data_IF_531127338696
#
_entry.id   IF_531127338696
#
_cell.length_a   1.000
_cell.length_b   1.000
_cell.length_c   1.000
_cell.angle_alpha   90.00
_cell.angle_beta   90.00
_cell.angle_gamma   90.00
#
_symmetry.space_group_name_H-M   'P 1'
#
loop_
_entity.id
_entity.type
_entity.pdbx_description
1 polymer ?
#
# COMPACT_ATOMS: atom_id res chain seq x y z
N UNK A 1 -3.67 27.22 -3.48
CA UNK A 1 -4.86 26.49 -2.37
C UNK A 1 -3.80 26.43 -0.88
N UNK A 2 -4.55 27.12 0.04
CA UNK A 2 -3.88 27.27 1.02
C UNK A 2 -4.07 25.77 2.39
N UNK A 3 -3.00 25.51 2.74
CA UNK A 3 -3.28 23.95 3.31
C UNK A 3 -4.13 24.04 4.59
N UNK A 4 -5.25 23.13 4.47
CA UNK A 4 -5.97 23.28 6.30
C UNK A 4 -5.53 22.94 7.45
N UNK A 5 -4.69 22.73 7.60
CA UNK A 5 -3.71 22.18 8.77
C UNK A 5 -2.88 23.04 9.12
N UNK A 6 -2.06 23.07 10.35
CA UNK A 6 -1.13 24.12 10.32
C UNK A 6 -0.45 23.00 11.73
N UNK A 7 -0.96 22.37 12.50
CA UNK A 7 0.00 21.31 13.30
C UNK A 7 -0.43 19.93 13.10
N UNK A 8 0.40 18.82 13.63
CA UNK A 8 -0.33 17.31 13.61
C UNK A 8 -1.66 17.18 14.52
N UNK A 9 -2.31 18.14 15.18
CA UNK A 9 -3.85 18.32 15.84
C UNK A 9 -4.28 18.65 14.94
N UNK A 10 -4.15 19.62 14.29
CA UNK A 10 -5.15 19.76 13.39
C UNK A 10 -5.58 18.55 11.74
N UNK A 11 -4.20 17.94 11.47
CA UNK A 11 -4.38 17.14 10.95
C UNK A 11 -5.30 16.01 10.76
N UNK A 12 -4.93 15.21 12.33
CA UNK A 12 -5.52 14.28 13.42
C UNK A 12 -6.74 14.46 13.35
N UNK A 13 -7.49 15.69 13.55
CA UNK A 13 -8.53 15.85 13.71
C UNK A 13 -9.16 15.99 12.01
N UNK A 14 -8.74 16.76 11.45
CA UNK A 14 -9.48 16.23 9.83
C UNK A 14 -9.34 14.97 9.54
N UNK A 15 -8.47 14.00 9.68
CA UNK A 15 -8.38 12.28 9.34
C UNK A 15 -9.96 12.15 10.31
N UNK A 16 -9.92 12.40 11.29
CA UNK A 16 -11.25 11.92 11.50
C UNK A 16 -12.25 12.17 11.68
N UNK A 17 -12.58 13.28 11.04
CA UNK A 17 -13.49 13.87 10.14
C UNK A 17 -14.05 13.15 9.09
N UNK A 18 -12.93 12.64 8.19
CA UNK A 18 -13.00 11.96 6.90
C UNK A 18 -13.46 10.27 7.10
N UNK A 19 -12.78 10.52 8.29
CA UNK A 19 -13.49 8.78 8.22
C UNK A 19 -14.65 8.43 8.90
N UNK A 20 -15.56 9.63 10.02
CA UNK A 20 -16.05 9.99 10.66
C UNK A 20 -17.07 10.08 9.22
N UNK A 21 -17.34 10.32 8.49
CA UNK A 21 -17.71 11.09 7.00
C UNK A 21 -17.75 9.71 6.07
N UNK A 22 -16.77 8.88 5.88
CA UNK A 22 -17.25 7.74 5.25
C UNK A 22 -17.86 6.46 6.15
N UNK A 23 -17.41 6.51 7.55
CA UNK A 23 -18.60 5.85 7.93
C UNK A 23 -19.83 6.05 8.31
N UNK A 24 -20.45 7.22 7.66
CA UNK A 24 -21.51 7.79 7.80
C UNK A 24 -22.18 7.72 6.26
N UNK A 25 -21.21 7.19 5.10
CA UNK A 25 -21.46 7.43 4.03
C UNK A 25 -21.52 5.92 3.52
N UNK A 26 -21.32 4.78 4.65
CA UNK A 26 -20.92 3.49 4.41
C UNK A 26 -20.10 3.09 3.36
N UNK A 27 -18.67 4.00 3.21
CA UNK A 27 -17.54 4.14 2.23
C UNK A 27 -16.50 3.29 2.95
N UNK A 28 -15.52 2.62 1.70
CA UNK A 28 -14.60 2.78 2.37
C UNK A 28 -13.32 3.29 2.04
N UNK A 29 -12.47 4.01 2.64
CA UNK A 29 -11.53 5.34 2.90
C UNK A 29 -10.28 4.68 1.84
N UNK A 30 -9.52 5.64 1.57
CA UNK A 30 -8.25 5.68 0.62
C UNK A 30 -7.74 6.75 0.88
N UNK A 31 -6.00 6.24 0.86
CA UNK A 31 -4.99 7.55 0.65
C UNK A 31 -5.39 8.57 -0.25
N UNK A 32 -5.58 8.42 -1.40
CA UNK A 32 -6.29 9.15 -2.29
C UNK A 32 -7.70 10.35 -1.96
N UNK A 33 -8.77 9.16 -1.37
CA UNK A 33 -10.48 10.31 -0.65
C UNK A 33 -9.30 11.29 0.44
N UNK A 34 -8.70 10.92 1.34
CA UNK A 34 -8.36 11.31 2.53
C UNK A 34 -7.61 12.65 2.40
N UNK A 35 -6.52 12.35 1.18
CA UNK A 35 -5.59 13.33 0.33
C UNK A 35 -6.53 14.58 0.02
N UNK A 36 -7.32 13.73 -1.20
CA UNK A 36 -8.51 15.16 -1.32
C UNK A 36 -9.08 15.94 -1.10
N UNK A 37 -9.81 15.05 0.61
CA UNK A 37 -10.53 16.09 1.69
C UNK A 37 -9.73 16.66 2.00
N UNK A 38 -8.23 16.56 2.39
CA UNK A 38 -7.47 17.24 3.32
C UNK A 38 -7.12 18.79 2.28
N UNK A 39 -7.42 18.78 0.76
CA UNK A 39 -7.19 19.27 -0.13
C UNK A 39 -6.02 19.24 -0.92
N UNK A 40 -5.44 18.25 -0.86
CA UNK A 40 -3.99 18.14 -1.63
C UNK A 40 -4.32 17.94 -3.07
N UNK A 41 -3.39 18.74 -4.07
CA UNK A 41 -3.50 18.59 -5.70
C UNK A 41 -3.50 16.72 -5.89
N UNK A 42 -1.97 16.61 -5.13
CA UNK A 42 -1.43 14.84 -5.29
C UNK A 42 -1.03 14.02 -4.09
N UNK A 43 -1.67 12.80 -4.08
CA UNK A 43 -1.25 11.85 -2.80
C UNK A 43 0.15 12.03 -2.54
N UNK A 44 1.04 12.08 -3.22
CA UNK A 44 2.62 12.32 -2.58
C UNK A 44 2.66 13.39 -2.28
N UNK A 45 2.21 14.73 -1.95
CA UNK A 45 2.00 15.87 -0.82
C UNK A 45 1.74 15.22 0.55
N UNK A 46 0.63 14.39 0.52
CA UNK A 46 0.26 13.55 1.65
C UNK A 46 1.12 13.04 2.52
N UNK A 47 1.62 12.11 1.36
CA UNK A 47 2.90 11.07 2.03
C UNK A 47 4.07 11.79 2.34
N UNK A 48 4.33 12.85 1.59
CA UNK A 48 5.82 13.63 2.16
C UNK A 48 5.77 13.73 3.44
N UNK A 49 4.68 14.39 4.23
CA UNK A 49 4.08 14.61 5.47
C UNK A 49 4.50 13.46 6.50
N UNK A 50 5.20 12.37 5.91
CA UNK A 50 5.83 10.73 6.58
C UNK A 50 7.00 11.07 6.76
N UNK A 51 7.57 12.31 5.90
CA UNK A 51 9.10 12.54 6.29
C UNK A 51 9.53 13.25 7.55
N UNK A 52 7.97 14.50 7.86
CA UNK A 52 8.16 15.35 8.61
C UNK A 52 7.85 14.88 10.31
N UNK A 53 8.71 14.64 11.50
CA UNK A 53 8.92 13.95 12.62
C UNK A 53 7.33 14.59 13.12
N UNK A 54 6.88 15.80 13.12
CA UNK A 54 5.99 16.17 13.94
C UNK A 54 4.14 15.65 12.98
N UNK A 55 4.67 15.37 11.54
CA UNK A 55 3.26 14.95 11.24
C UNK A 55 3.32 13.19 11.14
N UNK A 56 4.33 12.49 11.03
CA UNK A 56 5.07 11.03 10.66
C UNK A 56 3.88 10.28 11.89
N UNK A 57 3.79 10.78 13.00
CA UNK A 57 2.96 9.85 13.25
C UNK A 57 1.48 9.90 13.31
N UNK A 58 0.87 10.84 13.00
CA UNK A 58 -0.47 11.42 12.41
C UNK A 58 -0.50 10.24 10.81
N UNK A 59 0.51 10.31 10.11
CA UNK A 59 0.01 9.72 8.61
C UNK A 59 0.37 8.07 8.88
N UNK A 60 1.14 7.76 9.75
CA UNK A 60 1.11 6.39 9.99
C UNK A 60 -0.08 6.15 10.79
N UNK A 61 -0.59 6.49 11.26
CA UNK A 61 -2.04 6.28 11.99
C UNK A 61 -2.80 5.77 10.99
N UNK A 62 -2.97 6.86 10.21
CA UNK A 62 -3.86 7.25 9.12
C UNK A 62 -3.91 6.10 8.07
N UNK A 63 -2.64 5.62 7.45
CA UNK A 63 -3.00 4.67 7.00
C UNK A 63 -3.16 3.01 6.99
N UNK A 64 -2.23 2.66 8.55
CA UNK A 64 -2.76 1.77 9.42
C UNK A 64 -4.11 1.65 9.76
N UNK A 65 -4.94 2.84 9.52
CA UNK A 65 -6.36 2.25 9.92
C UNK A 65 -6.97 1.80 8.20
N UNK A 66 -6.74 2.73 7.24
CA UNK A 66 -6.98 2.56 5.75
C UNK A 66 -6.86 0.98 5.50
N UNK A 67 -5.52 0.62 5.80
CA UNK A 67 -4.84 -1.06 6.15
C UNK A 67 -5.57 -2.03 6.33
N UNK A 68 -6.07 -1.33 8.00
CA UNK A 68 -6.92 -2.30 8.64
C UNK A 68 -8.45 -2.63 8.02
N UNK A 69 -8.88 -1.79 7.27
CA UNK A 69 -9.94 -1.89 6.89
C UNK A 69 -9.68 -2.35 5.54
N UNK A 70 -8.96 -1.97 4.82
CA UNK A 70 -8.74 -3.18 3.35
C UNK A 70 -8.46 -4.21 4.05
N UNK A 71 -8.02 -4.98 4.86
CA UNK A 71 -7.71 -6.39 5.57
C UNK A 71 -9.31 -6.78 5.77
N UNK A 72 -10.02 -6.13 6.72
CA UNK A 72 -11.77 -6.31 6.86
C UNK A 72 -12.19 -6.99 6.00
N UNK A 73 -12.25 -5.53 4.55
CA UNK A 73 -13.07 -5.89 3.61
C UNK A 73 -12.48 -7.36 2.83
N UNK A 74 -11.46 -7.65 3.32
CA UNK A 74 -11.22 -8.93 2.39
C UNK A 74 -12.22 -10.38 2.96
N UNK A 75 -12.28 -10.04 3.74
CA UNK A 75 -13.82 -11.40 4.74
C UNK A 75 -15.11 -10.85 4.40
N UNK A 76 -15.45 -9.57 4.05
CA UNK A 76 -17.10 -9.28 3.97
C UNK A 76 -17.33 -9.34 2.28
N UNK A 77 -17.99 -10.51 1.89
CA UNK A 77 -18.20 -10.65 0.66
C UNK A 77 -18.93 -9.77 -0.03
N UNK A 78 -19.56 -8.70 0.46
CA UNK A 78 -20.03 -7.58 -0.88
C UNK A 78 -18.72 -6.60 -1.15
N UNK A 79 -17.64 -6.79 -0.91
CA UNK A 79 -16.60 -6.33 -1.61
C UNK A 79 -16.00 -7.80 -2.80
N UNK A 80 -15.42 -6.79 -3.78
CA UNK A 80 -14.47 -8.03 -4.80
C UNK A 80 -13.60 -7.84 -4.31
N UNK A 81 -12.78 -9.49 -3.85
CA UNK A 81 -11.81 -9.72 -3.02
C UNK A 81 -10.27 -9.26 -3.92
N UNK A 82 -10.30 -9.28 -5.03
CA UNK A 82 -10.01 -9.37 -6.51
C UNK A 82 -8.88 -8.06 -6.27
N UNK A 83 -9.84 -6.62 -5.87
CA UNK A 83 -9.76 -5.52 -6.21
C UNK A 83 -9.67 -4.88 -4.30
N UNK A 84 -9.60 -5.53 -3.56
CA UNK A 84 -8.88 -5.26 -1.95
C UNK A 84 -7.61 -5.86 -2.56
N UNK A 85 -7.32 -7.23 -3.01
CA UNK A 85 -5.69 -7.82 -2.94
C UNK A 85 -4.79 -6.76 -3.60
N UNK A 86 -5.28 -6.07 -5.18
CA UNK A 86 -4.73 -5.14 -5.65
C UNK A 86 -4.41 -3.81 -5.06
N UNK A 87 -5.35 -3.41 -4.09
CA UNK A 87 -5.01 -2.41 -2.68
C UNK A 87 -4.30 -2.44 -2.13
N UNK A 88 -4.45 -3.91 -1.48
CA UNK A 88 -3.36 -4.06 -0.46
C UNK A 88 -1.57 -4.69 -1.28
N UNK A 89 -1.50 -5.02 -2.13
CA UNK A 89 -0.75 -4.78 -3.07
C UNK A 89 0.06 -3.24 -3.47
N UNK A 90 -0.76 -2.74 -4.59
CA UNK A 90 -0.11 -1.00 -4.81
C UNK A 90 0.11 -0.24 -3.91
N UNK A 91 -0.63 -0.17 -2.75
CA UNK A 91 -0.71 0.85 -1.65
C UNK A 91 -0.31 0.41 -0.36
N UNK A 92 0.14 -0.53 -0.49
CA UNK A 92 0.65 -1.02 1.45
C UNK A 92 1.59 -2.19 1.19
N UNK A 93 1.79 -2.63 -0.21
CA UNK A 93 3.53 -3.12 -0.09
C UNK A 93 3.21 -4.37 0.12
N UNK A 94 2.15 -5.25 0.12
CA UNK A 94 2.08 -7.01 0.25
C UNK A 94 2.27 -7.25 -1.52
N UNK A 95 2.77 -8.82 -1.37
CA UNK A 95 3.40 -9.44 -2.37
C UNK A 95 2.53 -10.36 -2.10
N UNK A 96 2.75 -11.26 -3.29
CA UNK A 96 2.37 -12.91 -3.06
C UNK A 96 3.40 -13.60 -2.79
N UNK A 97 3.21 -14.33 -1.95
CA UNK A 97 4.98 -15.37 -1.35
C UNK A 97 5.13 -16.35 -2.31
N UNK A 98 6.14 -16.41 -3.38
CA UNK A 98 6.62 -17.60 -4.37
C UNK A 98 7.57 -17.90 -3.46
N UNK A 99 7.07 -19.07 -3.42
CA UNK A 99 8.03 -20.19 -2.91
C UNK A 99 8.12 -21.61 -4.16
N UNK A 100 9.58 -20.85 -4.69
CA UNK A 100 10.08 -21.36 -5.95
C UNK A 100 10.16 -22.76 -4.68
N UNK A 101 10.47 -24.25 -5.58
CA UNK A 101 11.42 -25.52 -4.80
C UNK A 101 12.55 -25.16 -4.79
N UNK A 102 13.13 -25.37 -3.79
CA UNK A 102 14.52 -25.03 -3.76
C UNK A 102 15.26 -25.88 -4.54
N UNK A 103 14.13 -27.13 -4.96
CA UNK A 103 14.82 -28.40 -5.67
C UNK A 103 14.88 -27.50 -7.64
N UNK A 104 14.18 -26.52 -7.49
CA UNK A 104 13.37 -25.90 -8.89
C UNK A 104 14.77 -25.11 -9.52
N UNK A 105 15.22 -24.25 -8.29
CA UNK A 105 16.44 -23.28 -9.06
C UNK A 105 17.63 -23.73 -8.46
N UNK A 106 18.10 -24.94 -8.67
CA UNK A 106 19.50 -25.19 -8.48
C UNK A 106 19.03 -26.77 -9.46
N UNK A 107 18.17 -26.95 -10.15
CA UNK A 107 18.02 -27.84 -11.14
C UNK A 107 18.15 -26.44 -12.55
N UNK A 108 17.57 -25.70 -12.19
CA UNK A 108 17.54 -24.39 -13.41
C UNK A 108 19.47 -24.37 -13.43
N UNK A 109 19.78 -23.84 -12.78
CA UNK A 109 21.08 -23.45 -12.79
C UNK A 109 22.20 -24.63 -12.71
N UNK A 110 21.93 -25.50 -12.79
CA UNK A 110 22.84 -26.91 -13.47
C UNK A 110 22.53 -26.98 -14.56
N UNK A 111 21.23 -26.68 -15.24
CA UNK A 111 20.77 -26.78 -16.48
C UNK A 111 21.35 -26.05 -17.60
N UNK A 112 21.67 -24.67 -16.17
CA UNK A 112 22.60 -23.52 -17.60
C UNK A 112 23.81 -23.46 -17.72
N UNK A 113 24.37 -24.10 -16.57
CA UNK A 113 25.80 -24.22 -16.44
C UNK A 113 26.36 -25.63 -17.17
N UNK A 114 25.48 -26.71 -17.62
CA UNK A 114 25.85 -27.55 -18.73
C UNK A 114 25.56 -26.90 -20.18
N UNK A 115 24.96 -26.12 -20.63
CA UNK A 115 25.03 -25.52 -21.83
C UNK A 115 25.51 -24.58 -21.93
N UNK A 116 26.23 -23.75 -20.79
CA UNK A 116 27.21 -23.06 -21.26
C UNK A 116 28.71 -23.74 -21.53
N UNK A 117 28.96 -25.00 -20.35
CA UNK A 117 30.22 -26.04 -21.00
C UNK A 117 29.99 -26.33 -22.24
N UNK A 118 28.77 -26.89 -22.95
CA UNK A 118 28.70 -27.30 -23.89
C UNK A 118 28.75 -26.66 -25.11
N UNK A 119 28.39 -25.20 -24.82
CA UNK A 119 28.88 -24.12 -26.20
C UNK A 119 30.34 -23.83 -26.16
N UNK A 120 31.29 -23.79 -24.88
CA UNK A 120 32.87 -23.98 -24.54
C UNK A 120 33.29 -24.93 -24.77
N UNK A 121 33.16 -26.11 -25.34
CA UNK A 121 33.35 -27.29 -26.06
C UNK A 121 33.17 -27.18 -27.52
N UNK A 122 32.61 -26.51 -28.38
CA UNK A 122 32.11 -26.42 -29.61
C UNK A 122 32.78 -25.01 -30.26
N UNK A 123 33.89 -24.21 -29.69
CA UNK A 123 34.67 -23.51 -29.97
C UNK A 123 36.58 -24.23 -30.33
#
# INVERSE_FOLDING_TARGET
>A
MKKKYRTHKDLEKMAENYFAEQEELNKPCSIAGISYFMGFADKSEFLELEKDEEFAPVINRIKLKIESQAIEMLTDKSYATTGVIFNLKCSFGYSDKITAGKDDMAELMQNAKKLIDEAETNE
#
